data_IF_980967781359
#
_entry.id   IF_980967781359
#
_cell.length_a   1.000
_cell.length_b   1.000
_cell.length_c   1.000
_cell.angle_alpha   90.00
_cell.angle_beta   90.00
_cell.angle_gamma   90.00
#
_symmetry.space_group_name_H-M   'P 1'
#
loop_
_entity.id
_entity.type
_entity.pdbx_description
1 polymer ?
#
# COMPACT_ATOMS: atom_id res chain seq x y z
N UNK A 1 -53.47 -33.47 -4.45
CA UNK A 1 -54.22 -33.34 -3.33
C UNK A 1 -53.74 -33.24 -1.86
N UNK A 2 -54.28 -31.75 -1.64
CA UNK A 2 -55.30 -31.70 -1.25
C UNK A 2 -55.78 -32.60 0.01
N UNK A 3 -55.44 -32.04 1.00
CA UNK A 3 -56.55 -31.20 2.51
C UNK A 3 -55.64 -31.87 3.47
N UNK A 4 -55.53 -30.42 4.44
CA UNK A 4 -56.62 -29.70 5.11
C UNK A 4 -56.57 -30.12 6.47
N UNK A 5 -56.80 -28.14 7.40
CA UNK A 5 -57.43 -28.31 8.52
C UNK A 5 -57.09 -29.29 9.13
N UNK A 6 -57.35 -29.13 10.95
CA UNK A 6 -57.90 -27.83 11.50
C UNK A 6 -57.10 -27.44 13.00
N UNK A 7 -57.75 -26.39 13.84
CA UNK A 7 -58.07 -26.17 14.74
C UNK A 7 -56.51 -25.47 15.62
N UNK A 8 -56.39 -23.92 16.22
CA UNK A 8 -57.29 -23.17 16.67
C UNK A 8 -57.02 -21.69 16.70
N UNK A 9 -58.10 -20.50 17.32
CA UNK A 9 -57.92 -19.42 17.67
C UNK A 9 -57.82 -18.26 17.09
N UNK A 10 -58.51 -17.54 16.33
CA UNK A 10 -59.54 -16.64 16.80
C UNK A 10 -58.72 -15.11 16.67
N UNK A 11 -59.26 -13.76 16.28
CA UNK A 11 -60.70 -13.70 15.68
C UNK A 11 -60.82 -12.41 15.52
N UNK A 12 -61.68 -11.87 14.97
CA UNK A 12 -62.15 -10.62 14.32
C UNK A 12 -61.24 -9.36 13.37
N UNK A 13 -61.60 -8.41 12.88
CA UNK A 13 -62.52 -8.45 11.68
C UNK A 13 -62.33 -7.36 10.58
N UNK A 14 -62.39 -7.22 9.28
CA UNK A 14 -63.34 -7.27 8.29
C UNK A 14 -64.15 -5.76 8.70
N UNK A 15 -64.74 -4.57 7.62
CA UNK A 15 -65.01 -4.63 6.47
C UNK A 15 -65.49 -3.48 5.40
N UNK A 16 -64.55 -3.15 4.31
CA UNK A 16 -65.16 -3.48 3.35
C UNK A 16 -66.20 -2.39 2.54
N UNK A 17 -65.71 -1.75 1.18
CA UNK A 17 -66.32 -1.43 -0.10
C UNK A 17 -67.33 -0.09 -0.33
N UNK A 18 -66.71 0.55 -1.17
CA UNK A 18 -66.79 1.10 -2.29
C UNK A 18 -68.65 1.64 -3.00
N UNK A 19 -68.16 2.66 -3.56
CA UNK A 19 -69.22 2.81 -4.81
C UNK A 19 -70.29 3.89 -5.16
N UNK A 20 -69.76 5.03 -5.74
CA UNK A 20 -70.41 5.95 -6.96
C UNK A 20 -72.09 6.41 -6.78
N UNK A 21 -72.14 7.79 -7.56
CA UNK A 21 -72.88 8.28 -8.78
C UNK A 21 -74.01 9.35 -7.87
N UNK A 22 -73.54 10.49 -8.37
CA UNK A 22 -74.45 11.43 -8.95
C UNK A 22 -75.66 11.56 -8.75
N UNK A 23 -75.74 13.51 -7.90
CA UNK A 23 -77.21 13.91 -8.68
C UNK A 23 -77.20 14.90 -8.21
N UNK A 24 -77.25 16.63 -8.37
CA UNK A 24 -77.91 17.56 -8.33
C UNK A 24 -79.15 17.66 -8.50
N UNK A 25 -79.81 19.12 -8.34
CA UNK A 25 -80.24 19.89 -6.89
C UNK A 25 -81.30 20.53 -6.90
N UNK A 26 -81.70 21.46 -5.81
CA UNK A 26 -83.04 22.67 -5.74
C UNK A 26 -82.78 22.95 -4.49
N UNK A 27 -82.20 24.66 -4.35
CA UNK A 27 -83.41 25.76 -4.36
C UNK A 27 -84.00 26.36 -3.06
N UNK A 28 -83.94 27.68 -2.98
CA UNK A 28 -84.11 28.49 -2.51
C UNK A 28 -83.30 29.30 -1.12
N UNK A 29 -82.85 30.35 -1.07
CA UNK A 29 -83.08 31.90 -1.21
C UNK A 29 -83.61 32.31 0.12
N UNK A 30 -83.03 33.63 0.32
CA UNK A 30 -83.74 34.68 1.20
C UNK A 30 -83.39 35.27 2.93
N UNK A 31 -82.60 35.82 2.97
CA UNK A 31 -82.48 37.00 4.19
C UNK A 31 -82.68 36.57 5.41
N UNK A 32 -81.97 37.13 6.64
CA UNK A 32 -82.06 38.49 7.03
C UNK A 32 -80.67 38.72 7.60
N UNK A 33 -80.18 39.76 7.96
CA UNK A 33 -78.98 40.50 8.43
C UNK A 33 -79.13 40.24 10.39
N UNK A 34 -78.33 39.60 11.40
CA UNK A 34 -78.08 41.08 12.13
C UNK A 34 -76.84 40.45 13.15
N UNK A 35 -75.80 40.45 13.46
CA UNK A 35 -75.05 40.90 15.00
C UNK A 35 -74.35 39.56 15.71
N UNK A 36 -72.63 40.17 15.84
CA UNK A 36 -71.60 40.06 16.26
C UNK A 36 -70.73 39.08 16.44
N UNK A 37 -69.26 38.79 16.45
CA UNK A 37 -68.33 38.37 15.85
C UNK A 37 -68.08 37.25 16.87
N UNK A 38 -68.82 36.02 16.68
CA UNK A 38 -67.81 34.60 16.95
C UNK A 38 -66.55 34.22 16.42
N UNK A 39 -65.63 33.85 16.83
CA UNK A 39 -63.81 33.46 16.59
C UNK A 39 -63.92 33.06 15.86
N UNK A 40 -63.52 33.09 14.53
CA UNK A 40 -63.05 32.22 13.44
C UNK A 40 -62.22 31.55 13.91
N UNK A 41 -62.08 30.16 14.30
CA UNK A 41 -61.39 28.84 14.11
C UNK A 41 -60.48 28.89 12.65
N UNK A 42 -59.70 29.26 12.28
CA UNK A 42 -58.81 29.85 11.18
C UNK A 42 -58.56 28.13 11.10
N UNK A 43 -58.64 27.54 9.76
CA UNK A 43 -58.94 26.23 9.01
C UNK A 43 -56.59 26.06 9.53
N UNK A 44 -56.21 25.08 9.44
CA UNK A 44 -55.09 24.38 9.40
C UNK A 44 -54.42 24.98 8.15
N UNK A 45 -53.32 25.34 7.99
CA UNK A 45 -52.86 25.67 6.93
C UNK A 45 -51.89 24.67 6.40
N UNK A 46 -52.18 23.76 5.24
CA UNK A 46 -51.30 22.85 4.61
C UNK A 46 -49.60 22.82 5.38
N UNK A 47 -49.48 21.30 5.73
CA UNK A 47 -47.97 20.73 6.06
C UNK A 47 -47.52 20.48 4.40
N UNK A 48 -46.97 21.68 4.34
CA UNK A 48 -45.81 21.72 3.38
C UNK A 48 -45.01 23.67 3.41
N UNK A 49 -43.84 23.41 3.98
CA UNK A 49 -42.77 24.33 3.95
C UNK A 49 -41.52 24.42 4.88
N UNK A 50 -41.28 23.28 5.02
CA UNK A 50 -39.82 22.97 5.56
C UNK A 50 -38.79 23.66 4.82
N UNK A 51 -38.68 24.65 4.92
CA UNK A 51 -37.32 25.32 3.87
C UNK A 51 -36.24 24.68 4.52
N UNK A 52 -35.72 24.32 3.34
CA UNK A 52 -34.07 23.06 3.43
C UNK A 52 -33.21 24.33 3.82
N UNK A 53 -33.02 24.50 4.82
CA UNK A 53 -31.43 25.39 5.19
C UNK A 53 -30.81 24.98 4.18
N UNK A 54 -29.77 25.79 3.95
CA UNK A 54 -28.36 25.47 2.71
C UNK A 54 -27.41 24.99 4.05
N UNK A 55 -27.15 23.55 3.92
CA UNK A 55 -26.43 22.58 4.50
C UNK A 55 -25.11 23.74 4.31
N UNK A 56 -24.69 24.16 5.68
CA UNK A 56 -23.35 24.69 5.56
C UNK A 56 -22.42 23.97 5.03
N UNK A 57 -21.75 24.45 4.04
CA UNK A 57 -20.52 23.48 3.32
C UNK A 57 -19.60 22.43 4.42
N UNK A 58 -19.62 21.19 4.17
CA UNK A 58 -19.23 20.58 5.61
C UNK A 58 -17.09 21.70 5.82
N UNK A 59 -17.27 21.76 7.17
CA UNK A 59 -16.35 22.37 7.88
C UNK A 59 -14.96 21.62 6.93
N UNK A 60 -14.02 22.23 6.29
CA UNK A 60 -12.78 21.64 5.99
C UNK A 60 -12.05 20.28 6.85
N UNK A 61 -11.88 19.02 6.72
CA UNK A 61 -11.33 18.18 7.38
C UNK A 61 -10.07 18.46 8.19
N UNK A 62 -10.54 18.73 9.34
CA UNK A 62 -9.24 19.11 10.82
C UNK A 62 -8.37 17.99 10.66
N UNK A 63 -6.89 18.15 10.47
CA UNK A 63 -5.86 16.98 10.40
C UNK A 63 -5.03 17.53 12.10
N UNK A 64 -5.49 16.72 12.77
CA UNK A 64 -4.65 16.62 14.03
C UNK A 64 -3.09 16.27 14.44
N UNK A 65 -2.40 16.99 13.42
CA UNK A 65 -1.06 16.64 13.09
C UNK A 65 -0.46 17.03 14.79
N UNK A 66 0.99 16.14 15.18
CA UNK A 66 1.28 16.55 16.43
C UNK A 66 0.04 15.41 17.60
N UNK A 67 -0.55 15.17 17.22
CA UNK A 67 -1.38 14.43 18.23
C UNK A 67 -0.44 13.32 18.52
N UNK A 68 -0.75 12.12 20.18
CA UNK A 68 -0.36 11.30 20.52
C UNK A 68 -0.63 9.96 19.66
N UNK A 69 -1.80 10.13 19.14
CA UNK A 69 -2.54 9.28 18.22
C UNK A 69 -1.89 9.04 16.74
N UNK A 70 -1.70 10.03 16.17
CA UNK A 70 -0.70 10.46 15.22
C UNK A 70 0.24 9.70 15.51
N UNK A 71 1.11 10.29 16.00
CA UNK A 71 2.96 9.50 15.93
C UNK A 71 2.66 8.97 16.20
N UNK A 72 1.52 7.90 17.47
CA UNK A 72 1.48 6.56 17.92
C UNK A 72 1.30 5.23 16.75
N UNK A 73 0.49 5.81 16.08
CA UNK A 73 0.05 5.07 14.52
C UNK A 73 1.29 4.93 13.75
N UNK A 74 1.76 6.30 13.45
CA UNK A 74 2.89 6.38 12.87
C UNK A 74 4.12 5.69 12.87
N UNK A 75 4.14 4.93 14.28
CA UNK A 75 5.40 4.27 15.15
C UNK A 75 5.17 2.60 14.78
N UNK A 76 3.49 2.84 14.98
CA UNK A 76 2.99 1.78 14.49
C UNK A 76 3.08 1.02 12.82
N UNK A 77 3.09 1.73 11.79
CA UNK A 77 3.45 2.05 10.78
C UNK A 77 4.54 1.64 10.17
N UNK A 78 5.46 2.07 11.26
CA UNK A 78 6.75 2.41 11.04
C UNK A 78 7.46 0.65 11.57
N UNK A 79 6.66 0.03 12.32
CA UNK A 79 7.17 -1.45 13.08
C UNK A 79 6.47 -2.53 11.86
N UNK A 80 5.51 -1.59 11.63
CA UNK A 80 4.89 -2.91 10.13
C UNK A 80 5.96 -2.89 9.35
N UNK A 81 6.34 -1.35 8.65
CA UNK A 81 7.26 -1.14 7.44
C UNK A 81 8.96 -2.35 7.84
N UNK A 82 9.04 -2.10 9.11
CA UNK A 82 10.16 -3.08 9.49
C UNK A 82 10.25 -4.31 9.74
N UNK A 83 9.10 -4.98 9.53
CA UNK A 83 8.73 -6.36 9.89
C UNK A 83 8.00 -6.69 8.75
N UNK A 84 7.94 -6.14 7.37
CA UNK A 84 7.38 -6.94 6.63
C UNK A 84 8.51 -6.58 5.26
N UNK A 85 8.94 -5.38 4.88
CA UNK A 85 10.07 -5.46 3.78
C UNK A 85 11.36 -5.42 4.66
N UNK A 86 11.48 -4.99 6.02
CA UNK A 86 12.82 -5.43 6.40
C UNK A 86 12.99 -7.03 6.82
N UNK A 87 12.27 -7.68 6.78
CA UNK A 87 11.93 -9.34 6.36
C UNK A 87 12.20 -9.96 4.76
N UNK A 88 11.69 -9.18 4.04
CA UNK A 88 11.57 -9.70 2.77
C UNK A 88 13.31 -9.17 1.97
N UNK A 89 13.87 -7.80 2.45
CA UNK A 89 15.46 -7.91 2.36
C UNK A 89 16.21 -8.75 3.24
N UNK A 90 15.95 -9.68 4.34
CA UNK A 90 16.17 -10.94 4.66
C UNK A 90 16.89 -12.40 3.81
N UNK A 91 15.79 -12.28 2.75
CA UNK A 91 15.23 -13.12 2.07
C UNK A 91 16.67 -14.12 1.58
N UNK A 92 17.73 -13.15 1.51
CA UNK A 92 19.05 -13.67 1.03
C UNK A 92 19.85 -14.73 2.39
N UNK A 93 19.64 -14.62 2.97
CA UNK A 93 19.79 -15.49 4.28
C UNK A 93 18.97 -17.31 4.03
N UNK A 94 17.70 -16.98 3.56
CA UNK A 94 17.67 -17.94 3.59
C UNK A 94 17.98 -18.58 2.18
N UNK A 95 18.24 -18.24 1.58
CA UNK A 95 18.14 -18.04 0.09
C UNK A 95 19.93 -19.02 0.10
N UNK A 96 20.39 -18.92 0.56
CA UNK A 96 22.19 -19.31 1.04
C UNK A 96 22.05 -20.70 1.90
N UNK A 97 20.92 -20.59 2.90
CA UNK A 97 20.94 -22.14 3.89
C UNK A 97 19.70 -22.71 3.30
N UNK A 98 18.92 -22.50 1.96
CA UNK A 98 17.84 -23.53 1.22
C UNK A 98 18.94 -24.05 -0.01
N UNK A 99 19.78 -23.38 -0.61
CA UNK A 99 21.27 -23.59 -1.28
C UNK A 99 21.51 -25.03 -1.02
N UNK A 100 22.12 -25.20 0.48
CA UNK A 100 22.30 -26.27 1.45
C UNK A 100 21.66 -27.36 1.66
N UNK A 101 20.45 -26.68 2.41
CA UNK A 101 19.65 -27.52 2.52
C UNK A 101 18.77 -28.59 1.71
N UNK A 102 18.28 -28.20 0.24
CA UNK A 102 17.63 -28.76 -0.73
C UNK A 102 18.68 -29.16 -1.82
N UNK A 103 18.69 -30.20 -2.12
CA UNK A 103 20.05 -30.55 -3.03
C UNK A 103 19.26 -30.66 -4.22
N UNK A 104 18.27 -30.84 -4.44
CA UNK A 104 17.71 -31.15 -5.74
C UNK A 104 16.95 -30.15 -6.08
N UNK A 105 16.89 -28.52 -5.72
CA UNK A 105 16.65 -27.36 -6.01
C UNK A 105 17.72 -26.74 -6.54
N UNK A 106 17.46 -26.13 -8.08
CA UNK A 106 18.31 -24.98 -8.25
C UNK A 106 18.54 -23.49 -7.71
N UNK A 107 19.29 -23.01 -7.48
CA UNK A 107 19.15 -21.48 -7.13
C UNK A 107 17.97 -20.75 -8.11
N UNK A 108 17.95 -20.92 -9.03
CA UNK A 108 16.16 -20.41 -9.40
C UNK A 108 15.20 -21.09 -8.99
N UNK A 109 15.03 -21.95 -8.94
CA UNK A 109 14.00 -22.29 -8.00
C UNK A 109 13.94 -22.09 -6.42
N UNK A 110 14.69 -21.88 -5.92
CA UNK A 110 14.58 -20.94 -4.76
C UNK A 110 14.63 -19.84 -4.73
N UNK A 111 14.73 -18.94 -5.96
CA UNK A 111 14.90 -17.28 -5.81
C UNK A 111 13.43 -17.01 -5.83
N UNK A 112 12.61 -18.35 -6.32
CA UNK A 112 10.86 -17.70 -6.74
C UNK A 112 10.23 -18.02 -5.17
N UNK A 113 10.67 -18.38 -4.48
CA UNK A 113 10.08 -17.74 -2.85
C UNK A 113 10.32 -16.69 -2.51
N UNK A 114 11.56 -16.32 -2.73
CA UNK A 114 11.41 -14.46 -2.88
C UNK A 114 10.24 -13.66 -3.56
N UNK A 115 10.64 -14.29 -4.98
CA UNK A 115 9.95 -13.44 -6.10
C UNK A 115 8.29 -13.28 -5.74
N UNK A 116 7.75 -14.76 -5.71
CA UNK A 116 6.28 -14.75 -5.46
C UNK A 116 5.67 -14.01 -4.05
N UNK A 117 7.12 -14.14 -2.77
CA UNK A 117 6.43 -12.97 -1.59
C UNK A 117 5.95 -11.61 -2.08
N UNK A 118 6.95 -11.42 -2.76
CA UNK A 118 7.15 -9.99 -3.53
C UNK A 118 6.14 -9.82 -3.90
N UNK A 119 6.03 -10.81 -5.04
CA UNK A 119 4.47 -10.36 -5.69
C UNK A 119 3.23 -10.36 -5.02
N UNK A 120 3.07 -11.52 -3.97
CA UNK A 120 1.59 -11.47 -3.27
C UNK A 120 1.35 -10.19 -2.08
N UNK A 121 2.85 -9.75 -1.68
CA UNK A 121 3.08 -8.41 -1.00
C UNK A 121 2.28 -7.36 -1.81
N UNK A 122 2.72 -7.20 -2.94
CA UNK A 122 2.16 -6.44 -3.82
C UNK A 122 0.56 -6.20 -4.73
N UNK A 123 0.40 -7.57 -4.88
CA UNK A 123 -0.66 -7.94 -5.82
C UNK A 123 -1.94 -7.65 -4.72
N UNK A 124 -1.67 -8.19 -3.29
CA UNK A 124 -3.07 -7.75 -2.61
C UNK A 124 -3.18 -6.92 -2.27
N UNK A 125 -2.27 -5.58 -3.13
CA UNK A 125 -2.87 -4.48 -3.16
C UNK A 125 -4.36 -4.29 -3.58
N UNK A 126 -4.75 -4.84 -4.45
CA UNK A 126 -6.01 -4.69 -5.42
C UNK A 126 -6.98 -5.38 -4.74
N UNK A 127 -6.70 -6.29 -3.51
CA UNK A 127 -7.64 -6.79 -2.61
C UNK A 127 -7.38 -5.99 -1.25
N UNK A 128 -6.84 -5.72 -0.74
CA UNK A 128 -7.08 -5.22 0.58
C UNK A 128 -7.24 -3.66 0.49
N UNK A 129 -6.81 -3.19 -0.24
CA UNK A 129 -7.48 -1.68 -0.84
C UNK A 129 -8.37 -0.91 -1.20
N UNK A 130 -9.31 -1.78 -1.84
CA UNK A 130 -10.93 -1.64 -1.69
C UNK A 130 -11.43 -1.32 -0.47
N UNK A 131 -10.84 -2.43 0.43
CA UNK A 131 -11.42 -3.31 1.81
C UNK A 131 -10.87 -2.40 3.14
N UNK A 132 -9.96 -1.70 2.89
CA UNK A 132 -9.18 -0.52 3.79
C UNK A 132 -10.34 0.76 3.29
N UNK A 133 -10.78 0.85 2.14
CA UNK A 133 -11.03 2.17 1.81
C UNK A 133 -13.02 2.01 2.60
N UNK A 134 -13.53 0.43 2.57
CA UNK A 134 -14.16 0.11 3.28
C UNK A 134 -14.91 0.34 4.90
N UNK A 135 -13.43 0.85 5.10
CA UNK A 135 -12.82 0.75 6.81
C UNK A 135 -12.88 -0.41 7.72
N UNK A 136 -12.60 -1.87 6.81
CA UNK A 136 -12.07 -2.79 7.53
C UNK A 136 -10.61 -2.85 8.04
N UNK A 137 -10.08 -1.28 8.45
CA UNK A 137 -8.90 -1.74 8.85
C UNK A 137 -8.54 -2.52 9.46
N UNK A 138 -9.22 -2.61 10.92
CA UNK A 138 -8.49 -4.05 12.00
C UNK A 138 -8.92 -4.86 12.04
N UNK A 139 -9.63 -5.33 10.81
CA UNK A 139 -9.32 -6.91 10.43
C UNK A 139 -8.56 -6.84 9.77
N UNK A 140 -7.88 -6.13 8.51
CA UNK A 140 -6.74 -6.35 7.72
C UNK A 140 -5.76 -6.71 8.43
N UNK A 141 -5.85 -6.00 9.23
CA UNK A 141 -4.27 -5.73 10.55
C UNK A 141 -4.52 -7.42 11.33
N UNK A 142 -5.48 -7.86 11.71
CA UNK A 142 -5.62 -8.76 12.24
C UNK A 142 -5.21 -9.88 11.67
N UNK A 143 -6.03 -9.88 10.53
CA UNK A 143 -6.26 -11.18 9.60
C UNK A 143 -4.41 -11.30 9.17
N UNK A 144 -4.17 -10.13 8.56
CA UNK A 144 -2.66 -9.87 8.13
C UNK A 144 -1.77 -10.81 9.62
N UNK A 145 -1.87 -10.17 10.45
CA UNK A 145 -0.71 -10.31 11.69
C UNK A 145 -1.07 -12.46 11.86
N UNK A 146 -1.85 -12.82 11.83
CA UNK A 146 -2.51 -14.07 12.29
C UNK A 146 -1.83 -14.71 11.06
N UNK A 147 -1.89 -14.29 9.95
CA UNK A 147 -1.52 -15.33 9.12
C UNK A 147 -0.01 -15.09 8.70
N UNK A 148 0.36 -13.81 8.87
CA UNK A 148 1.94 -13.77 8.80
C UNK A 148 2.66 -14.20 9.75
N UNK A 149 1.92 -14.71 11.24
CA UNK A 149 3.11 -15.59 12.21
C UNK A 149 3.02 -16.40 12.08
N UNK A 150 2.04 -17.04 11.95
CA UNK A 150 1.45 -18.23 12.01
C UNK A 150 2.50 -19.17 10.55
N UNK A 151 2.34 -18.68 9.44
CA UNK A 151 3.10 -19.34 8.32
C UNK A 151 4.60 -19.02 8.55
N UNK A 152 5.25 -17.70 9.42
CA UNK A 152 6.70 -17.50 9.87
C UNK A 152 7.10 -18.75 10.25
N UNK A 153 6.21 -18.96 11.63
CA UNK A 153 6.77 -20.13 12.72
C UNK A 153 6.58 -21.46 12.12
N UNK A 154 5.45 -22.01 10.77
CA UNK A 154 5.37 -23.31 9.75
C UNK A 154 6.72 -23.37 9.21
N UNK A 155 7.75 -21.76 8.57
CA UNK A 155 9.01 -22.27 8.03
C UNK A 155 9.56 -22.94 8.61
N UNK A 156 9.74 -22.74 9.84
CA UNK A 156 10.56 -23.52 11.09
C UNK A 156 10.47 -24.91 11.06
N UNK A 157 9.26 -25.33 10.73
CA UNK A 157 8.95 -27.04 10.63
C UNK A 157 8.89 -27.84 8.96
N UNK A 158 9.06 -26.48 8.13
CA UNK A 158 9.50 -26.75 6.39
C UNK A 158 10.51 -28.08 6.56
N UNK A 159 10.20 -29.20 5.87
CA UNK A 159 11.35 -30.24 5.98
C UNK A 159 11.28 -30.73 4.24
N UNK A 160 10.39 -30.10 3.21
CA UNK A 160 10.44 -30.05 2.06
C UNK A 160 10.24 -28.99 1.92
N UNK A 161 10.53 -28.92 0.31
CA UNK A 161 11.03 -27.34 -0.16
C UNK A 161 9.34 -26.75 -0.73
N UNK A 162 8.70 -27.28 -1.07
CA UNK A 162 7.07 -27.20 -1.38
C UNK A 162 6.80 -26.81 -0.14
N UNK A 163 6.86 -27.20 0.48
CA UNK A 163 6.39 -26.63 2.49
C UNK A 163 6.58 -24.98 2.76
N UNK A 164 8.16 -24.94 2.08
CA UNK A 164 8.63 -23.97 2.27
C UNK A 164 7.76 -22.81 1.45
N UNK A 165 7.45 -23.01 0.21
CA UNK A 165 7.16 -22.45 -0.90
C UNK A 165 5.53 -22.19 -0.15
N UNK A 166 4.92 -22.74 0.22
CA UNK A 166 3.52 -22.69 0.77
C UNK A 166 3.43 -21.75 1.90
N UNK A 167 4.36 -22.17 2.64
CA UNK A 167 4.88 -21.07 3.96
C UNK A 167 5.26 -19.56 3.70
N UNK A 168 6.14 -19.76 3.66
CA UNK A 168 7.16 -18.82 2.62
C UNK A 168 6.67 -17.77 2.23
N UNK A 169 6.58 -18.47 0.64
CA UNK A 169 5.99 -17.69 -0.16
C UNK A 169 4.83 -17.44 -0.06
N UNK A 170 4.07 -17.81 -0.12
CA UNK A 170 2.49 -17.89 0.07
C UNK A 170 1.96 -17.61 1.20
N UNK A 171 2.17 -18.14 2.25
CA UNK A 171 1.79 -17.83 3.41
C UNK A 171 1.85 -16.36 3.91
N UNK A 172 3.34 -16.05 4.39
CA UNK A 172 3.95 -14.75 4.34
C UNK A 172 3.56 -13.55 3.70
N UNK A 173 3.55 -14.14 2.15
CA UNK A 173 3.53 -12.93 1.25
C UNK A 173 2.19 -12.44 1.38
N UNK A 174 1.38 -13.45 1.39
CA UNK A 174 -0.19 -13.25 1.66
C UNK A 174 -0.45 -11.89 2.77
N UNK A 175 0.24 -12.43 3.87
CA UNK A 175 0.18 -11.95 5.59
C UNK A 175 0.81 -10.63 5.16
N UNK A 176 1.70 -10.68 4.60
CA UNK A 176 2.63 -8.96 4.31
C UNK A 176 1.85 -7.86 3.65
N UNK A 177 1.12 -9.01 2.70
CA UNK A 177 0.14 -8.19 1.67
C UNK A 177 -0.96 -7.19 2.19
N UNK A 178 -1.60 -8.18 3.60
CA UNK A 178 -2.81 -7.99 4.58
C UNK A 178 -2.45 -6.16 5.11
N UNK A 179 -1.02 -6.26 5.50
CA UNK A 179 -0.10 -5.85 6.51
C UNK A 179 0.32 -4.11 6.38
N UNK A 180 0.93 -4.40 4.68
CA UNK A 180 1.20 -3.24 4.30
C UNK A 180 1.16 -1.86 3.66
N UNK A 181 -0.32 -2.29 2.81
CA UNK A 181 -1.18 -1.63 2.52
C UNK A 181 -1.85 -0.89 3.29
N UNK A 182 -2.23 -1.10 4.17
CA UNK A 182 -3.38 -0.25 5.00
C UNK A 182 -2.17 0.68 6.60
N UNK A 183 -0.96 0.23 6.47
CA UNK A 183 0.05 0.58 7.41
C UNK A 183 0.28 1.61 6.54
N UNK A 184 0.62 1.50 5.46
CA UNK A 184 0.79 3.04 4.85
C UNK A 184 -0.18 4.15 4.53
N UNK A 185 -1.65 3.33 4.11
CA UNK A 185 -2.76 4.39 3.61
C UNK A 185 -3.25 4.77 4.95
N UNK A 186 -3.27 4.35 6.50
CA UNK A 186 -3.96 4.91 7.57
C UNK A 186 -3.05 6.39 7.54
N UNK A 187 -1.69 6.64 7.58
CA UNK A 187 -1.00 7.72 7.84
C UNK A 187 -1.69 9.12 7.77
N UNK A 188 -1.77 9.14 6.22
CA UNK A 188 -3.01 10.47 5.41
C UNK A 188 -4.08 10.37 6.42
N UNK A 189 -4.50 10.18 7.06
CA UNK A 189 -5.69 10.42 8.36
C UNK A 189 -5.54 10.77 9.11
N UNK A 190 -4.35 11.07 9.68
CA UNK A 190 -3.52 12.60 10.72
C UNK A 190 -2.54 13.46 10.25
N UNK A 191 -1.60 12.98 9.29
CA UNK A 191 -0.76 13.95 8.17
C UNK A 191 -1.54 14.30 7.06
N UNK A 192 -1.47 15.95 6.48
CA UNK A 192 -1.58 16.39 5.54
C UNK A 192 -0.57 17.35 5.19
N UNK A 193 -0.43 18.41 5.91
CA UNK A 193 0.77 19.13 5.51
C UNK A 193 1.56 18.44 5.58
N UNK A 194 2.49 17.48 6.70
CA UNK A 194 3.74 16.37 6.68
C UNK A 194 3.05 15.47 6.40
N UNK A 195 2.57 15.29 4.87
CA UNK A 195 1.91 13.62 4.86
C UNK A 195 3.64 13.13 3.98
N UNK A 196 3.92 13.29 3.20
CA UNK A 196 5.35 12.91 2.82
C UNK A 196 6.38 12.83 3.29
N UNK A 197 6.54 13.30 4.55
CA UNK A 197 7.55 13.63 5.49
C UNK A 197 7.16 12.23 6.08
N UNK A 198 5.80 11.80 6.93
CA UNK A 198 5.35 10.85 7.88
C UNK A 198 5.36 9.70 7.46
N UNK A 199 4.95 9.57 5.74
CA UNK A 199 5.02 8.41 5.02
C UNK A 199 6.43 8.00 4.87
N UNK A 200 7.38 8.86 4.66
CA UNK A 200 9.01 8.60 4.56
C UNK A 200 9.64 8.00 5.91
N UNK A 201 9.17 8.76 6.68
CA UNK A 201 9.62 8.65 8.19
C UNK A 201 9.43 6.80 8.67
N UNK A 202 7.70 6.90 8.14
CA UNK A 202 6.96 5.00 8.48
C UNK A 202 8.03 4.21 7.27
N UNK A 203 8.27 4.69 6.05
CA UNK A 203 9.18 3.95 4.92
C UNK A 203 10.77 3.49 5.78
N UNK A 204 11.58 4.32 6.73
CA UNK A 204 12.77 3.95 7.28
C UNK A 204 13.01 2.93 8.10
N UNK A 205 11.33 2.48 8.51
CA UNK A 205 11.63 1.26 9.35
C UNK A 205 11.66 -0.54 8.24
N UNK A 206 11.54 -0.12 7.08
CA UNK A 206 11.98 -0.97 5.93
C UNK A 206 13.69 -1.08 5.66
N UNK A 207 13.92 -0.04 5.69
CA UNK A 207 15.44 0.23 5.62
C UNK A 207 16.18 -0.52 6.92
N UNK A 208 15.78 0.14 7.95
CA UNK A 208 16.13 -0.73 9.37
C UNK A 208 15.89 -2.16 9.98
N UNK A 209 15.05 -2.80 9.29
CA UNK A 209 14.73 -4.17 9.70
C UNK A 209 15.87 -4.84 8.10
N UNK A 210 15.80 -4.39 7.16
CA UNK A 210 16.78 -4.79 6.16
C UNK A 210 17.91 -4.75 6.38
N UNK A 211 18.68 -4.08 7.72
CA UNK A 211 20.26 -3.98 8.46
C UNK A 211 19.88 -5.35 9.76
N UNK A 212 18.99 -4.91 10.25
CA UNK A 212 19.15 -5.33 11.50
C UNK A 212 18.70 -7.32 11.45
N UNK A 213 17.56 -7.45 10.49
CA UNK A 213 16.85 -8.58 10.43
C UNK A 213 17.82 -9.97 10.12
N UNK A 214 18.53 -9.33 8.48
CA UNK A 214 19.69 -10.39 8.14
C UNK A 214 20.59 -10.88 8.96
N UNK A 215 21.73 -9.82 9.46
CA UNK A 215 22.67 -10.21 10.92
C UNK A 215 22.19 -10.51 11.37
N UNK A 216 20.83 -10.32 13.27
CA UNK A 216 20.47 -11.11 12.85
C UNK A 216 19.96 -12.35 12.81
N UNK A 217 19.38 -13.44 11.62
CA UNK A 217 19.22 -14.16 11.43
C UNK A 217 20.08 -14.78 11.25
N UNK A 218 21.35 -14.38 10.62
CA UNK A 218 22.91 -15.04 10.19
C UNK A 218 23.42 -15.66 11.31
N UNK A 219 23.14 -14.89 12.61
CA UNK A 219 23.87 -15.58 13.43
C UNK A 219 23.22 -16.30 14.95
N UNK A 220 21.86 -15.94 14.65
CA UNK A 220 21.45 -17.17 15.33
C UNK A 220 21.05 -18.45 14.68
N UNK A 221 21.31 -18.43 13.22
CA UNK A 221 21.57 -19.54 12.81
C UNK A 221 22.50 -20.53 12.75
N UNK A 222 23.83 -19.54 12.81
CA UNK A 222 25.57 -19.71 13.28
C UNK A 222 25.21 -20.69 14.27
N UNK A 223 24.27 -20.35 15.53
CA UNK A 223 24.81 -20.63 16.88
C UNK A 223 23.63 -21.43 17.43
N UNK A 224 22.16 -21.67 17.05
CA UNK A 224 21.17 -21.89 17.80
C UNK A 224 20.91 -22.97 16.26
N UNK A 225 21.21 -22.58 15.23
CA UNK A 225 20.58 -23.53 13.98
C UNK A 225 19.18 -22.55 13.37
N UNK A 226 18.80 -23.45 12.03
CA UNK A 226 18.11 -22.71 11.28
C UNK A 226 16.68 -22.52 12.24
N UNK A 227 15.96 -23.51 12.52
CA UNK A 227 14.91 -24.33 13.30
C UNK A 227 14.62 -22.90 14.29
N UNK A 228 15.36 -23.11 15.33
CA UNK A 228 15.43 -21.92 16.76
C UNK A 228 15.62 -20.34 16.13
N UNK A 229 16.33 -19.85 15.06
CA UNK A 229 16.83 -18.84 14.66
C UNK A 229 15.53 -18.41 13.99
N UNK A 230 14.40 -19.28 13.14
CA UNK A 230 13.25 -18.64 12.97
C UNK A 230 12.40 -18.32 13.92
N UNK A 231 12.32 -19.33 14.87
CA UNK A 231 11.37 -19.00 15.51
C UNK A 231 11.72 -17.53 16.58
N UNK A 232 13.02 -17.56 16.75
CA UNK A 232 13.46 -16.15 17.86
C UNK A 232 13.17 -15.38 16.81
N UNK A 233 13.21 -15.26 15.64
CA UNK A 233 12.90 -14.28 14.78
C UNK A 233 11.45 -14.17 15.00
N UNK A 234 10.77 -15.08 14.46
CA UNK A 234 8.90 -15.32 14.98
C UNK A 234 8.54 -14.35 15.86
N UNK A 235 9.12 -14.28 17.23
CA UNK A 235 8.77 -13.58 18.87
C UNK A 235 8.91 -12.50 18.10
N UNK A 236 10.29 -11.92 17.37
CA UNK A 236 10.43 -10.71 17.37
C UNK A 236 9.07 -9.85 16.81
N UNK A 237 9.07 -10.38 15.32
CA UNK A 237 7.64 -10.20 14.37
C UNK A 237 6.67 -9.92 14.99
N UNK A 238 6.69 -11.08 15.78
CA UNK A 238 5.24 -10.88 16.95
C UNK A 238 4.96 -10.02 17.68
N UNK A 239 6.24 -9.57 18.19
CA UNK A 239 5.76 -8.34 19.17
C UNK A 239 5.72 -6.97 18.82
N UNK A 240 6.76 -7.23 17.60
CA UNK A 240 6.49 -5.77 16.75
C UNK A 240 5.06 -5.62 16.01
N UNK A 241 4.48 -6.95 15.36
CA UNK A 241 3.21 -6.81 15.15
C UNK A 241 2.08 -6.36 15.78
N UNK A 242 2.22 -7.05 16.91
CA UNK A 242 1.16 -6.62 18.31
C UNK A 242 1.22 -5.54 18.78
N UNK A 243 2.60 -4.92 19.34
CA UNK A 243 2.77 -3.47 19.40
C UNK A 243 1.79 -2.96 18.43
N UNK A 244 2.66 -2.69 16.91
CA UNK A 244 1.79 -2.08 15.78
C UNK A 244 0.38 -1.77 15.84
N UNK A 245 -0.44 -2.93 16.32
CA UNK A 245 -1.74 -3.06 16.39
C UNK A 245 -2.33 -2.34 17.18
N UNK A 246 -1.99 -2.38 18.41
CA UNK A 246 -2.27 -1.62 19.83
C UNK A 246 -1.96 -0.19 19.44
N UNK A 247 -0.74 0.42 18.40
CA UNK A 247 -0.60 1.71 18.71
C UNK A 247 -1.27 2.62 17.57
N UNK A 248 -1.82 1.60 16.28
CA UNK A 248 -2.31 1.96 15.05
C UNK A 248 -3.88 2.08 15.17
N UNK A 249 -4.77 3.84 14.88
CA UNK A 249 -5.99 3.61 15.53
C UNK A 249 -6.54 4.14 14.27
N UNK A 250 -7.92 4.11 13.86
CA UNK A 250 -8.60 4.73 12.62
C UNK A 250 -9.33 6.09 13.20
N UNK A 251 -9.05 6.60 12.14
CA UNK A 251 -9.34 8.02 12.73
C UNK A 251 -10.89 8.57 12.52
N UNK A 252 -10.99 7.92 10.81
CA UNK A 252 -12.45 8.27 10.11
C UNK A 252 -13.88 7.33 10.48
N UNK A 253 -14.76 7.54 10.77
CA UNK A 253 -15.93 6.55 10.82
C UNK A 253 -15.78 5.81 9.36
N UNK A 254 -16.25 4.17 9.83
CA UNK A 254 -16.28 4.19 8.34
C UNK A 254 -17.74 4.58 7.64
N UNK A 255 -17.08 4.99 6.73
CA UNK A 255 -18.46 5.04 5.43
C UNK A 255 -19.23 4.27 4.82
N UNK A 256 -20.10 3.01 5.08
CA UNK A 256 -20.34 1.91 4.34
C UNK A 256 -20.89 1.97 2.90
N UNK A 257 -21.38 3.19 2.71
CA UNK A 257 -22.65 3.58 1.70
C UNK A 257 -22.60 4.39 0.78
N UNK A 258 -22.08 5.95 0.87
CA UNK A 258 -22.47 7.49 0.37
C UNK A 258 -21.58 8.11 0.11
N UNK A 259 -20.35 6.53 -0.63
CA UNK A 259 -19.69 8.30 -1.68
C UNK A 259 -19.10 7.00 -2.90
N UNK A 260 -19.38 7.51 -3.94
CA UNK A 260 -19.69 6.44 -5.10
C UNK A 260 -17.60 6.09 -4.88
N UNK A 261 -17.28 4.78 -4.78
CA UNK A 261 -15.59 5.01 -5.53
C UNK A 261 -15.75 4.68 -6.40
N UNK A 262 -14.86 5.42 -7.46
CA UNK A 262 -14.09 4.98 -8.80
C UNK A 262 -13.87 3.47 -8.96
N UNK A 263 -14.65 3.64 -10.49
CA UNK A 263 -14.79 1.62 -10.88
C UNK A 263 -12.90 1.77 -11.19
N UNK A 264 -12.00 0.82 -11.38
CA UNK A 264 -11.09 0.66 -11.65
C UNK A 264 -10.71 1.35 -12.70
N UNK A 265 -11.83 1.18 -13.85
CA UNK A 265 -11.69 1.58 -15.10
C UNK A 265 -11.83 3.05 -15.19
N UNK A 266 -12.02 3.73 -14.34
CA UNK A 266 -12.27 5.44 -14.19
C UNK A 266 -11.21 5.71 -13.52
N UNK A 267 -10.71 4.71 -12.94
CA UNK A 267 -9.05 5.16 -11.98
C UNK A 267 -7.88 5.75 -13.72
N UNK A 268 -7.88 4.50 -14.44
CA UNK A 268 -7.26 4.46 -15.31
C UNK A 268 -7.12 5.26 -17.08
N UNK A 269 -9.10 6.15 -16.86
CA UNK A 269 -9.62 6.69 -17.96
C UNK A 269 -8.69 7.79 -17.55
N UNK A 270 -8.41 8.25 -16.52
CA UNK A 270 -7.11 9.47 -15.84
C UNK A 270 -5.77 9.14 -16.64
N UNK A 271 -5.49 9.46 -17.44
CA UNK A 271 -4.26 9.45 -18.36
C UNK A 271 -3.30 9.72 -17.63
N UNK A 272 -3.29 10.81 -16.64
CA UNK A 272 -1.85 11.29 -15.79
C UNK A 272 -1.72 9.77 -14.72
N UNK A 273 -2.62 8.79 -14.19
CA UNK A 273 -2.74 8.46 -13.42
C UNK A 273 -1.91 6.89 -13.97
N UNK A 274 -2.56 6.84 -15.45
CA UNK A 274 -1.73 5.55 -16.30
C UNK A 274 -0.38 5.87 -16.33
N UNK A 275 0.01 7.07 -16.99
CA UNK A 275 1.61 7.46 -17.04
C UNK A 275 2.00 7.39 -15.65
N UNK A 276 1.47 6.94 -14.31
CA UNK A 276 2.46 7.10 -13.25
C UNK A 276 2.20 5.33 -12.94
N UNK A 277 1.29 4.86 -13.09
CA UNK A 277 1.47 3.14 -12.75
C UNK A 277 1.92 2.46 -13.86
N UNK A 278 2.05 2.84 -15.56
CA UNK A 278 3.35 2.64 -16.08
C UNK A 278 4.75 2.93 -15.92
N UNK A 279 4.78 3.88 -14.89
CA UNK A 279 6.02 4.53 -14.88
C UNK A 279 6.40 3.52 -13.84
N UNK A 280 5.68 3.06 -12.29
CA UNK A 280 6.14 1.98 -11.54
C UNK A 280 5.98 1.10 -11.94
N UNK A 281 5.32 0.53 -12.90
CA UNK A 281 5.73 -0.62 -13.93
C UNK A 281 7.27 -0.83 -13.87
N UNK A 282 7.73 0.52 -15.10
CA UNK A 282 9.17 -0.17 -15.55
C UNK A 282 9.81 0.25 -14.49
N UNK A 283 9.90 1.48 -13.28
CA UNK A 283 11.40 1.15 -12.62
C UNK A 283 11.43 -0.01 -11.93
N UNK A 284 10.01 -0.64 -11.44
CA UNK A 284 9.81 -1.52 -10.56
C UNK A 284 11.04 -2.63 -11.42
N UNK A 285 10.92 -2.84 -12.36
CA UNK A 285 11.07 -3.79 -13.02
C UNK A 285 12.96 -3.47 -13.01
N UNK A 286 13.37 -2.70 -13.13
CA UNK A 286 14.96 -2.39 -13.13
C UNK A 286 15.89 -2.04 -11.48
N UNK A 287 14.68 -2.07 -10.58
CA UNK A 287 15.29 -1.36 -9.50
C UNK A 287 15.83 -2.56 -8.68
N UNK A 288 15.22 -3.64 -8.92
CA UNK A 288 15.68 -4.73 -8.19
C UNK A 288 17.24 -5.06 -8.64
N UNK A 289 17.74 -5.12 -9.79
CA UNK A 289 18.81 -5.46 -10.09
C UNK A 289 20.28 -5.31 -9.26
N UNK A 290 20.28 -4.15 -8.65
CA UNK A 290 21.59 -3.25 -7.88
C UNK A 290 21.59 -3.98 -6.59
N UNK A 291 20.43 -4.37 -6.04
CA UNK A 291 19.85 -4.29 -4.87
C UNK A 291 20.87 -5.79 -4.82
N UNK A 292 20.05 -6.82 -5.68
CA UNK A 292 20.54 -8.42 -5.80
C UNK A 292 22.29 -8.34 -5.92
N UNK A 293 22.56 -7.59 -6.92
CA UNK A 293 24.43 -8.18 -7.84
C UNK A 293 25.12 -7.42 -7.58
N UNK A 294 25.01 -6.18 -6.50
CA UNK A 294 26.46 -5.40 -6.45
C UNK A 294 27.21 -6.10 -5.83
N UNK A 295 26.42 -6.67 -5.03
CA UNK A 295 27.48 -7.68 -4.11
C UNK A 295 28.38 -8.55 -4.87
N UNK A 296 28.01 -9.77 -5.76
CA UNK A 296 28.58 -10.39 -6.51
C UNK A 296 29.28 -9.80 -7.66
N UNK A 297 29.00 -8.68 -7.95
CA UNK A 297 29.54 -7.21 -9.23
C UNK A 297 30.94 -7.02 -8.20
N UNK A 298 30.93 -6.81 -6.93
CA UNK A 298 32.46 -6.67 -6.38
C UNK A 298 33.09 -7.81 -5.79
N UNK A 299 32.74 -8.80 -6.17
CA UNK A 299 33.40 -10.25 -5.87
C UNK A 299 33.50 -10.63 -6.88
N UNK A 300 33.54 -10.38 -8.10
CA UNK A 300 33.74 -10.56 -9.42
C UNK A 300 34.92 -9.59 -9.80
N UNK A 301 35.37 -8.68 -9.20
CA UNK A 301 36.22 -7.73 -9.55
C UNK A 301 36.97 -7.67 -8.68
N UNK A 302 37.23 -9.02 -7.47
CA UNK A 302 38.03 -9.01 -6.86
C UNK A 302 37.99 -8.19 -5.50
N UNK A 303 37.12 -7.25 -5.02
CA UNK A 303 37.45 -6.39 -3.79
C UNK A 303 36.78 -7.42 -2.74
N UNK A 304 37.52 -6.52 -1.62
CA UNK A 304 37.83 -7.51 -0.63
C UNK A 304 36.38 -7.86 0.09
N UNK A 305 36.56 -9.23 0.79
CA UNK A 305 34.93 -9.87 1.49
C UNK A 305 34.37 -8.96 2.23
N UNK A 306 35.29 -8.12 2.94
CA UNK A 306 34.81 -7.20 4.13
C UNK A 306 34.01 -6.08 3.30
N UNK A 307 34.50 -5.62 2.18
CA UNK A 307 33.61 -4.57 1.45
C UNK A 307 32.19 -4.76 0.70
N UNK A 308 31.97 -5.93 0.57
CA UNK A 308 31.54 -6.92 -0.98
C UNK A 308 30.00 -7.25 0.57
N UNK A 309 30.55 -7.83 2.25
CA UNK A 309 29.54 -8.18 3.08
C UNK A 309 28.78 -6.84 3.38
N UNK A 310 29.65 -5.95 3.57
CA UNK A 310 28.73 -4.63 3.91
C UNK A 310 28.12 -3.91 3.09
N UNK A 311 28.20 -4.25 1.61
CA UNK A 311 27.81 -3.33 0.74
C UNK A 311 26.19 -3.59 0.56
N UNK A 312 25.42 -4.49 0.91
CA UNK A 312 23.60 -4.22 1.37
C UNK A 312 23.36 -3.40 2.47
N UNK A 313 24.18 -3.44 3.40
CA UNK A 313 24.10 -2.55 4.89
C UNK A 313 24.28 -1.02 4.68
N UNK A 314 25.47 -0.91 3.73
CA UNK A 314 25.69 0.51 3.40
C UNK A 314 24.59 1.06 2.38
N UNK A 315 24.09 0.28 1.44
CA UNK A 315 22.72 0.38 0.84
C UNK A 315 21.68 0.77 1.61
N UNK A 316 20.88 0.02 2.75
CA UNK A 316 20.05 -0.06 3.45
C UNK A 316 20.35 1.33 4.39
N UNK A 317 21.65 1.91 4.63
CA UNK A 317 21.62 3.04 5.44
C UNK A 317 21.30 4.36 4.71
N UNK A 318 21.91 3.96 3.27
CA UNK A 318 21.74 5.69 2.55
C UNK A 318 20.36 5.58 2.15
N UNK A 319 19.86 4.41 2.44
CA UNK A 319 18.17 4.26 1.99
C UNK A 319 17.36 5.23 2.85
N UNK A 320 18.04 4.90 4.08
CA UNK A 320 17.39 6.04 5.68
C UNK A 320 17.13 7.30 4.89
N UNK A 321 18.21 7.52 4.97
CA UNK A 321 18.52 9.38 4.39
C UNK A 321 18.07 9.57 3.20
N UNK A 322 17.66 8.73 2.02
CA UNK A 322 16.56 9.00 1.13
C UNK A 322 15.71 8.68 1.07
N UNK A 323 14.66 8.09 2.41
CA UNK A 323 13.62 7.99 2.43
C UNK A 323 12.88 9.37 3.33
N UNK A 324 13.78 9.93 4.18
CA UNK A 324 13.47 11.21 4.87
C UNK A 324 13.78 12.15 4.07
N UNK A 325 14.80 12.59 3.60
CA UNK A 325 15.50 14.15 3.16
C UNK A 325 14.53 14.20 1.84
N UNK A 326 13.95 14.03 0.66
CA UNK A 326 13.22 13.95 -0.13
C UNK A 326 11.96 14.24 0.19
N UNK A 327 11.13 13.19 0.87
CA UNK A 327 10.10 13.36 1.65
C UNK A 327 9.79 14.72 2.18
N UNK A 328 10.78 14.77 3.21
CA UNK A 328 10.58 16.59 3.46
C UNK A 328 10.86 17.75 2.69
N UNK A 329 10.97 17.65 1.72
CA UNK A 329 11.32 18.67 0.17
C UNK A 329 9.70 18.09 -0.55
N UNK A 330 9.25 16.68 -0.27
CA UNK A 330 8.06 16.33 -1.33
C UNK A 330 7.08 17.06 -0.79
N UNK A 331 6.85 17.80 0.57
CA UNK A 331 5.74 18.37 1.05
C UNK A 331 5.84 19.61 0.61
N UNK A 332 6.69 20.39 0.07
CA UNK A 332 7.02 21.84 -0.31
C UNK A 332 6.80 21.72 -1.72
N UNK A 333 7.65 20.72 -2.77
CA UNK A 333 7.90 20.72 -4.37
C UNK A 333 6.72 20.02 -4.90
N UNK A 334 5.79 19.13 -3.71
CA UNK A 334 5.17 18.14 -4.78
C UNK A 334 5.86 16.79 -4.31
N UNK A 335 5.04 15.87 -4.44
CA UNK A 335 5.56 14.38 -4.34
C UNK A 335 6.05 13.59 -5.75
N UNK A 336 4.92 14.39 -6.99
CA UNK A 336 5.05 13.40 -8.49
C UNK A 336 6.31 14.26 -8.86
N UNK A 337 6.49 15.35 -8.81
CA UNK A 337 7.89 16.17 -9.40
C UNK A 337 8.87 15.78 -8.92
N UNK A 338 9.16 15.02 -6.83
CA UNK A 338 10.65 14.53 -6.71
C UNK A 338 10.57 13.35 -6.93
N UNK A 339 9.57 12.85 -6.76
CA UNK A 339 9.92 11.05 -7.64
C UNK A 339 10.05 11.14 -9.19
N UNK A 340 9.51 11.93 -9.51
CA UNK A 340 9.99 12.11 -11.20
C UNK A 340 11.99 12.38 -10.70
N UNK A 341 12.25 13.11 -10.32
CA UNK A 341 13.58 13.20 -10.12
C UNK A 341 14.64 12.34 -9.42
N UNK A 342 14.49 11.90 -8.31
CA UNK A 342 15.14 10.69 -7.52
C UNK A 342 14.82 9.77 -8.57
N UNK A 343 13.96 9.34 -9.29
CA UNK A 343 14.15 8.02 -10.17
C UNK A 343 15.02 8.25 -11.35
N UNK A 344 14.63 9.62 -11.97
CA UNK A 344 16.05 9.70 -12.74
C UNK A 344 17.32 9.61 -12.55
N UNK A 345 17.63 10.00 -11.32
CA UNK A 345 19.11 9.86 -10.73
C UNK A 345 18.88 8.51 -10.55
N UNK A 346 17.85 7.56 -9.65
CA UNK A 346 18.52 6.05 -9.68
C UNK A 346 18.56 5.25 -10.74
N UNK A 347 17.77 5.35 -12.08
CA UNK A 347 18.20 4.81 -13.31
C UNK A 347 19.86 5.56 -13.88
N UNK A 348 20.18 6.80 -14.08
CA UNK A 348 21.50 7.27 -14.36
C UNK A 348 22.69 6.48 -13.13
N UNK A 349 22.48 6.52 -11.86
CA UNK A 349 23.26 5.71 -10.76
C UNK A 349 23.34 4.27 -11.31
N UNK A 350 22.49 3.34 -11.86
CA UNK A 350 22.40 2.21 -12.35
C UNK A 350 23.82 2.20 -13.62
N UNK A 351 23.59 2.95 -14.51
CA UNK A 351 24.45 3.46 -15.49
C UNK A 351 26.25 3.26 -14.67
N UNK A 352 26.16 3.55 -13.44
CA UNK A 352 27.60 4.21 -12.54
C UNK A 352 28.56 2.79 -12.77
N UNK A 353 27.66 2.10 -12.23
CA UNK A 353 28.09 0.12 -12.00
C UNK A 353 29.44 0.26 -13.14
N UNK A 354 29.44 0.22 -14.70
CA UNK A 354 30.27 -0.16 -15.14
C UNK A 354 31.59 0.57 -14.71
N UNK A 355 31.62 2.30 -14.30
CA UNK A 355 32.81 2.28 -13.28
C UNK A 355 32.92 2.22 -11.97
N UNK A 356 32.10 0.70 -11.23
CA UNK A 356 32.32 0.68 -9.74
C UNK A 356 33.65 -0.47 -9.48
N UNK A 357 34.21 -0.84 -10.67
CA UNK A 357 35.37 -1.97 -10.12
C UNK A 357 36.20 -1.44 -9.22
N UNK A 358 36.37 -0.28 -8.50
CA UNK A 358 37.40 -0.19 -7.39
C UNK A 358 36.36 -0.15 -6.05
N UNK A 359 37.23 -0.38 -5.03
CA UNK A 359 36.74 -0.95 -3.96
C UNK A 359 35.80 0.62 -3.31
N UNK A 360 36.36 1.93 -3.56
CA UNK A 360 35.99 3.62 -3.33
C UNK A 360 34.96 3.78 -4.50
N UNK A 361 34.77 3.30 -5.43
CA UNK A 361 33.16 3.20 -6.86
C UNK A 361 32.65 2.25 -6.70
N UNK A 362 32.37 1.28 -5.97
CA UNK A 362 31.57 0.13 -5.19
C UNK A 362 30.98 0.75 -3.96
N UNK A 363 31.56 1.70 -3.38
CA UNK A 363 30.97 2.67 -1.76
C UNK A 363 30.39 3.27 -2.41
N UNK A 364 30.47 4.35 -3.10
CA UNK A 364 29.95 5.45 -4.07
C UNK A 364 28.64 5.03 -4.68
N UNK A 365 28.85 4.38 -5.63
CA UNK A 365 27.53 3.73 -6.20
C UNK A 365 26.32 3.41 -5.29
N UNK A 366 26.82 2.82 -4.41
CA UNK A 366 26.02 1.82 -3.57
C UNK A 366 25.45 3.19 -2.39
N UNK A 367 26.05 3.81 -1.93
CA UNK A 367 25.56 5.24 -1.33
C UNK A 367 24.38 5.75 -2.18
N UNK A 368 24.77 6.19 -3.06
CA UNK A 368 24.22 7.20 -4.33
C UNK A 368 22.93 6.22 -4.48
N UNK A 369 23.26 4.80 -5.20
CA UNK A 369 22.09 4.29 -5.45
C UNK A 369 20.93 3.79 -4.17
N UNK A 370 21.45 3.49 -3.05
CA UNK A 370 20.45 3.50 -1.78
C UNK A 370 19.81 4.93 -1.53
N UNK A 371 20.65 5.79 -1.26
CA UNK A 371 19.78 7.12 -1.61
C UNK A 371 18.55 7.53 -2.49
N UNK A 372 18.61 7.09 -3.89
CA UNK A 372 17.67 7.45 -4.80
C UNK A 372 17.00 6.47 -4.91
N UNK A 373 17.05 5.13 -4.47
CA UNK A 373 15.99 4.30 -4.79
C UNK A 373 15.65 4.35 -3.52
N UNK A 374 15.76 4.56 -2.27
CA UNK A 374 15.24 4.74 -0.94
C UNK A 374 14.08 5.99 -1.37
N UNK A 375 13.98 6.90 -1.88
CA UNK A 375 13.55 7.87 -2.07
C UNK A 375 12.21 7.41 -3.00
N UNK A 376 12.81 6.64 -3.80
CA UNK A 376 11.08 6.05 -4.90
C UNK A 376 10.29 5.63 -3.90
N UNK A 377 11.08 4.82 -3.38
CA UNK A 377 10.64 3.89 -2.90
C UNK A 377 9.63 4.47 -1.79
N UNK A 378 9.93 5.23 -0.82
CA UNK A 378 9.01 6.01 0.14
C UNK A 378 8.18 7.21 -0.64
N UNK A 379 8.23 7.86 -1.67
CA UNK A 379 7.74 9.01 -2.61
C UNK A 379 6.56 8.39 -3.26
N UNK A 380 6.37 6.80 -3.87
CA UNK A 380 5.44 6.27 -4.85
C UNK A 380 4.06 6.50 -4.16
N UNK A 381 4.24 6.29 -2.88
CA UNK A 381 2.67 5.84 -2.13
C UNK A 381 2.48 7.26 -2.27
N UNK A 382 2.82 8.61 -1.73
CA UNK A 382 2.69 10.15 -1.87
C UNK A 382 2.13 10.54 -2.80
N UNK A 383 2.55 10.11 -4.00
CA UNK A 383 2.45 10.39 -5.41
C UNK A 383 1.39 9.68 -5.91
N UNK A 384 0.72 8.48 -5.79
CA UNK A 384 -0.78 7.68 -6.01
C UNK A 384 -1.58 8.63 -4.90
N UNK A 385 -1.43 9.04 -3.72
CA UNK A 385 -2.19 9.33 -3.08
C UNK A 385 -2.56 10.84 -3.85
N UNK A 386 -1.56 11.86 -4.51
CA UNK A 386 -1.95 12.99 -4.49
C UNK A 386 -2.83 12.96 -6.07
N UNK A 387 -3.11 12.04 -6.26
CA UNK A 387 -4.27 11.69 -7.60
C UNK A 387 -6.03 11.58 -6.68
N UNK A 388 -5.91 11.45 -5.39
CA UNK A 388 -6.79 11.06 -4.56
C UNK A 388 -8.28 12.47 -4.39
N UNK A 389 -9.07 12.22 -4.71
CA UNK A 389 -10.09 13.31 -4.87
C UNK A 389 -10.69 13.35 -3.28
N UNK A 390 -10.56 12.57 -2.80
CA UNK A 390 -11.15 12.26 -1.41
C UNK A 390 -10.57 10.63 -0.55
N UNK A 391 -10.23 10.69 0.64
CA UNK A 391 -9.67 9.92 1.35
C UNK A 391 -10.12 8.24 2.00
N UNK A 392 -11.27 8.19 0.91
CA UNK A 392 -11.94 7.31 1.05
C UNK A 392 -11.74 6.52 -0.65
N UNK A 393 -10.83 6.99 -1.37
CA UNK A 393 -10.21 6.56 -2.70
C UNK A 393 -8.47 5.67 -2.58
N UNK A 394 -7.99 6.32 -1.44
CA UNK A 394 -6.46 6.10 -1.20
C UNK A 394 -6.09 4.63 -1.31
N UNK A 395 -6.96 3.69 -0.38
CA UNK A 395 -6.64 2.76 -0.91
C UNK A 395 -6.95 1.76 -1.73
N UNK A 396 -7.41 2.32 -2.85
CA UNK A 396 -7.73 1.27 -4.03
C UNK A 396 -7.07 2.17 -5.23
N UNK A 397 -6.74 3.05 -5.02
CA UNK A 397 -5.33 4.13 -6.03
C UNK A 397 -4.14 3.59 -5.87
N UNK A 398 -3.64 3.17 -4.37
CA UNK A 398 -2.76 2.80 -4.05
C UNK A 398 -2.16 1.14 -4.17
N UNK A 399 -3.55 0.84 -4.28
CA UNK A 399 -3.78 -0.91 -4.57
C UNK A 399 -3.31 -1.44 -5.61
N UNK A 400 -4.34 -0.99 -6.31
CA UNK A 400 -3.78 -0.85 -8.16
C UNK A 400 -2.66 -0.35 -8.50
N UNK A 401 -2.01 0.56 -8.04
CA UNK A 401 -0.84 0.92 -8.19
C UNK A 401 -0.02 -0.56 -8.29
N UNK A 402 -0.33 -0.91 -7.12
CA UNK A 402 0.77 -1.92 -6.56
C UNK A 402 1.07 -3.14 -7.11
N UNK A 403 -0.57 -3.78 -7.78
CA UNK A 403 -1.21 -4.77 -8.19
C UNK A 403 -0.31 -4.72 -9.58
N UNK A 404 0.10 -3.57 -10.55
CA UNK A 404 0.63 -3.53 -11.63
C UNK A 404 1.80 -3.70 -11.46
N UNK A 405 2.91 -2.97 -10.65
CA UNK A 405 4.25 -3.01 -9.47
C UNK A 405 4.61 -4.99 -9.41
N UNK A 406 3.51 -5.04 -9.20
CA UNK A 406 3.84 -6.84 -8.68
C UNK A 406 4.27 -7.56 -9.99
N UNK A 407 3.99 -7.68 -10.82
CA UNK A 407 4.39 -8.63 -12.07
C UNK A 407 5.72 -7.65 -12.69
N UNK A 408 6.01 -6.50 -12.20
CA UNK A 408 6.93 -6.37 -12.94
C UNK A 408 7.96 -6.85 -11.67
N UNK A 409 7.97 -6.96 -10.61
CA UNK A 409 8.95 -7.15 -9.73
C UNK A 409 8.57 -8.93 -9.40
N UNK A 410 7.98 -9.62 -9.82
CA UNK A 410 7.88 -10.83 -9.89
C UNK A 410 9.10 -11.81 -11.34
N UNK A 411 9.08 -10.66 -12.40
CA UNK A 411 10.03 -11.29 -13.38
C UNK A 411 11.17 -10.54 -13.97
N UNK A 412 11.29 -9.07 -13.28
CA UNK A 412 12.39 -8.48 -13.22
C UNK A 412 13.40 -9.36 -12.52
N UNK A 413 13.76 -9.87 -11.71
CA UNK A 413 14.70 -10.51 -11.32
C UNK A 413 15.04 -11.83 -11.81
N UNK A 414 14.41 -12.41 -12.49
CA UNK A 414 14.71 -13.82 -13.40
C UNK A 414 15.40 -12.87 -14.90
N UNK A 415 14.56 -11.83 -15.03
CA UNK A 415 14.91 -11.75 -16.94
C UNK A 415 16.65 -10.97 -16.10
N UNK A 416 16.77 -10.39 -15.22
CA UNK A 416 18.00 -9.46 -14.86
C UNK A 416 19.00 -10.79 -14.54
N UNK A 417 18.94 -11.88 -14.20
CA UNK A 417 19.28 -12.95 -13.77
C UNK A 417 19.94 -13.62 -15.44
N UNK A 418 18.95 -13.72 -16.58
CA UNK A 418 19.23 -14.06 -18.25
C UNK A 418 19.68 -13.61 -18.31
N UNK A 419 19.99 -12.02 -18.33
CA UNK A 419 20.72 -11.60 -18.76
C UNK A 419 22.06 -11.32 -18.63
N UNK A 420 22.15 -11.48 -17.46
CA UNK A 420 23.97 -11.27 -16.70
C UNK A 420 24.30 -12.66 -16.93
N UNK A 421 23.60 -14.09 -16.72
CA UNK A 421 24.52 -15.51 -17.24
C UNK A 421 24.65 -15.37 -18.72
N UNK A 422 24.26 -14.55 -19.59
CA UNK A 422 24.44 -15.05 -20.71
C UNK A 422 25.58 -13.70 -21.55
N UNK A 423 25.19 -12.38 -20.94
CA UNK A 423 26.08 -11.44 -21.30
C UNK A 423 26.71 -10.69 -20.26
N UNK A 424 26.76 -11.47 -19.34
CA UNK A 424 27.75 -10.43 -18.18
C UNK A 424 27.32 -9.30 -17.38
N UNK A 425 28.04 -8.39 -16.75
CA UNK A 425 27.32 -7.31 -16.03
C UNK A 425 26.99 -6.04 -17.24
N UNK A 426 26.96 -6.23 -18.25
CA UNK A 426 26.82 -5.01 -19.33
C UNK A 426 25.25 -5.03 -19.37
N UNK A 427 25.01 -6.43 -19.70
CA UNK A 427 23.32 -6.03 -20.24
C UNK A 427 22.15 -5.96 -19.35
N UNK A 428 22.46 -6.49 -17.94
CA UNK A 428 20.91 -6.05 -17.08
C UNK A 428 21.73 -4.82 -16.59
N UNK A 429 22.88 -4.20 -16.65
CA UNK A 429 22.90 -2.82 -16.04
C UNK A 429 22.66 -1.97 -17.12
N UNK A 430 22.24 -1.86 -18.17
CA UNK A 430 21.46 -1.12 -19.64
C UNK A 430 19.98 -1.75 -19.51
N UNK A 431 19.68 -2.50 -19.20
CA UNK A 431 18.20 -3.04 -19.30
C UNK A 431 18.03 -1.75 -18.03
N UNK A 432 18.08 -2.55 -17.01
CA UNK A 432 17.42 -1.42 -15.48
C UNK A 432 17.83 -0.36 -15.65
N UNK A 433 18.84 0.05 -15.72
CA UNK A 433 19.48 1.51 -16.24
C UNK A 433 18.24 2.79 -17.03
N UNK A 434 17.82 1.54 -18.42
CA UNK A 434 16.88 2.12 -19.43
C UNK A 434 15.42 2.28 -18.92
N UNK A 435 15.19 0.81 -18.50
CA UNK A 435 13.55 0.84 -17.41
C UNK A 435 13.40 2.03 -16.48
N UNK A 436 14.80 2.19 -15.77
CA UNK A 436 14.25 2.90 -14.34
C UNK A 436 14.36 4.08 -15.47
N UNK A 437 14.73 4.97 -16.22
CA UNK A 437 14.87 6.46 -16.42
C UNK A 437 13.52 6.13 -17.12
N UNK A 438 13.21 5.38 -18.37
CA UNK A 438 12.16 5.25 -18.88
C UNK A 438 10.72 5.28 -18.05
N UNK A 439 10.93 4.72 -16.72
CA UNK A 439 9.79 4.80 -16.30
C UNK A 439 9.93 6.49 -15.13
N UNK A 440 10.63 7.06 -14.90
CA UNK A 440 11.38 8.29 -14.73
C UNK A 440 10.72 9.11 -15.64
N UNK A 441 10.85 8.96 -17.36
CA UNK A 441 10.12 9.69 -18.09
C UNK A 441 8.63 9.57 -18.45
N UNK A 442 7.87 8.86 -17.74
CA UNK A 442 6.29 8.36 -17.65
C UNK A 442 5.88 8.70 -16.68
N UNK A 443 6.73 9.48 -15.50
CA UNK A 443 6.36 10.08 -14.29
C UNK A 443 6.81 11.60 -14.38
N UNK A 444 7.63 11.91 -15.09
CA UNK A 444 7.91 13.58 -15.88
C UNK A 444 6.61 13.83 -16.83
N UNK A 445 5.74 12.98 -17.35
CA UNK A 445 4.80 12.90 -18.52
C UNK A 445 3.37 12.91 -17.55
N UNK A 446 3.09 12.56 -16.23
CA UNK A 446 2.23 12.77 -15.47
C UNK A 446 2.38 13.88 -14.55
N UNK A 447 3.66 14.41 -14.53
CA UNK A 447 4.11 15.37 -13.78
C UNK A 447 2.85 16.47 -14.57
N UNK A 448 3.69 16.92 -15.83
CA UNK A 448 3.30 17.86 -16.87
C UNK A 448 2.09 17.85 -17.29
N UNK A 449 1.04 16.87 -17.09
CA UNK A 449 -0.07 16.68 -17.55
C UNK A 449 -1.03 16.87 -16.00
N UNK A 450 -0.49 16.52 -14.99
CA UNK A 450 -1.19 17.26 -13.74
C UNK A 450 -0.97 18.79 -13.72
N UNK A 451 0.46 19.42 -13.91
CA UNK A 451 0.55 20.50 -13.90
C UNK A 451 -0.38 21.32 -14.80
N UNK A 452 -0.54 21.31 -15.66
CA UNK A 452 -1.62 21.95 -16.70
C UNK A 452 -2.88 21.79 -16.06
N UNK A 453 -3.25 20.54 -15.50
CA UNK A 453 -4.60 20.47 -15.21
C UNK A 453 -4.92 21.24 -13.90
N UNK A 454 -4.14 21.31 -12.93
CA UNK A 454 -4.50 21.59 -11.46
C UNK A 454 -3.82 23.10 -11.75
N UNK A 455 -3.23 23.73 -13.02
CA UNK A 455 -2.65 25.18 -13.06
C UNK A 455 -1.34 25.38 -11.63
N UNK A 456 -0.71 24.49 -11.55
CA UNK A 456 -0.02 24.59 -10.28
C UNK A 456 1.39 23.95 -10.60
N UNK A 457 2.52 24.55 -10.17
CA UNK A 457 3.78 23.59 -10.63
C UNK A 457 3.88 22.40 -9.36
N UNK A 458 3.07 22.40 -8.30
CA UNK A 458 3.13 22.02 -6.93
C UNK A 458 2.04 20.17 -7.16
N UNK A 459 2.99 19.38 -8.01
CA UNK A 459 1.99 17.89 -8.31
C UNK A 459 2.30 16.87 -7.46
#
# INVERSE_FOLDING_TARGET
>A
MIDDKTRAAQQYSISTMSTSLSSTPSTLQDDTATNMPTKNVEQHPAANDIEKQPIAPPAPPTFPEGSFWGWSTLFGSWLIMFVTFGYANAFGVFQSYYATGYPNQTASDISWVGSVQIFLQFSMGAIVGPLFDKGYFRYLMVIGTVIYVVCFFMVSLCKEFWQTVLCQAIGVGIGIGFLFLPAISIIPHYFHRRRALAIGIAATGSSTGGICLPIMLNNLIAQHGFKLAVQYTGYLLLGCLVIANLCMRTRLPPKHNDVARPSPRELFASVPYSFLVAGLFLVSWGIYFPIYYLQVFGEEHGISENITFYTLAILSAASIFGRTSPNFLADSIGSLNLLTFMTLFTGVTIFAIFGAGSPGGLIVVTILYGFFQGAFVSLFSPALISFSKSIHEIGLRIGMGMLIMSFAALTGTPITGALLDRYGFYAPTIWSGVMTVAGGGCFGVAAMLERRRKRSWKV
#
